data_IF_053561538484
#
_entry.id   IF_053561538484
#
_cell.length_a   1.000
_cell.length_b   1.000
_cell.length_c   1.000
_cell.angle_alpha   90.00
_cell.angle_beta   90.00
_cell.angle_gamma   90.00
#
_symmetry.space_group_name_H-M   'P 1'
#
loop_
_entity.id
_entity.type
_entity.pdbx_description
1 polymer ?
#
# COMPACT_ATOMS: atom_id res chain seq x y z
N UNK A 1 -24.01 -17.38 71.25
CA UNK A 1 -23.10 -16.43 70.97
C UNK A 1 -22.43 -17.32 69.83
N UNK A 2 -21.47 -18.26 69.86
CA UNK A 2 -20.62 -18.52 68.87
C UNK A 2 -21.22 -18.61 67.02
N UNK A 3 -22.87 -19.01 66.82
CA UNK A 3 -23.36 -18.86 65.68
C UNK A 3 -23.69 -17.94 65.44
N UNK A 4 -23.92 -16.39 66.06
CA UNK A 4 -24.09 -14.77 65.69
C UNK A 4 -22.79 -14.30 65.13
N UNK A 5 -22.09 -14.74 65.79
CA UNK A 5 -20.06 -14.31 65.31
C UNK A 5 -20.25 -14.87 63.82
N UNK A 6 -19.88 -16.56 63.43
CA UNK A 6 -19.91 -17.01 62.53
C UNK A 6 -20.61 -16.43 61.27
N UNK A 7 -21.92 -15.97 61.72
CA UNK A 7 -22.70 -15.58 60.37
C UNK A 7 -22.04 -14.15 59.56
N UNK A 8 -21.92 -13.06 61.22
CA UNK A 8 -21.52 -12.16 60.77
C UNK A 8 -20.29 -11.81 59.79
N UNK A 9 -19.39 -12.97 60.47
CA UNK A 9 -17.87 -13.24 59.41
C UNK A 9 -18.31 -13.44 57.73
N UNK A 10 -19.20 -14.35 57.92
CA UNK A 10 -19.08 -14.81 56.59
C UNK A 10 -19.64 -13.80 55.44
N UNK A 11 -20.68 -13.46 56.56
CA UNK A 11 -21.38 -11.96 55.57
C UNK A 11 -20.47 -10.95 55.07
N UNK A 12 -19.54 -10.71 56.03
CA UNK A 12 -17.85 -9.64 55.72
C UNK A 12 -17.23 -9.99 54.51
N UNK A 13 -17.15 -11.82 54.84
CA UNK A 13 -16.29 -12.34 53.54
C UNK A 13 -17.05 -12.34 52.55
N UNK A 14 -18.31 -12.58 52.00
CA UNK A 14 -19.44 -12.40 51.15
C UNK A 14 -19.03 -10.82 50.57
N UNK A 15 -19.24 -10.43 51.25
CA UNK A 15 -19.29 -8.93 50.69
C UNK A 15 -17.74 -8.68 50.10
N UNK A 16 -16.62 -8.79 50.93
CA UNK A 16 -15.04 -8.66 50.67
C UNK A 16 -15.51 -9.55 49.17
N UNK A 17 -15.65 -10.70 48.71
CA UNK A 17 -15.67 -11.20 47.35
C UNK A 17 -16.60 -10.53 46.40
N UNK A 18 -17.53 -10.01 46.76
CA UNK A 18 -18.56 -9.60 45.93
C UNK A 18 -17.93 -8.40 45.52
N UNK A 19 -17.10 -7.64 46.10
CA UNK A 19 -16.31 -5.91 45.72
C UNK A 19 -14.81 -6.70 44.91
N UNK A 20 -14.41 -7.55 45.12
CA UNK A 20 -12.96 -7.87 44.84
C UNK A 20 -13.19 -8.67 43.54
N UNK A 21 -14.26 -9.40 43.21
CA UNK A 21 -14.08 -10.27 41.60
C UNK A 21 -14.54 -8.99 40.77
N UNK A 22 -15.65 -8.13 40.61
CA UNK A 22 -16.26 -6.95 39.92
C UNK A 22 -15.08 -6.20 39.79
N UNK A 23 -14.26 -5.64 40.36
CA UNK A 23 -12.85 -5.11 41.03
C UNK A 23 -11.46 -6.01 40.04
N UNK A 24 -11.66 -7.05 40.19
CA UNK A 24 -10.30 -8.20 39.68
C UNK A 24 -11.11 -8.11 37.86
N UNK A 25 -12.37 -8.08 37.61
CA UNK A 25 -12.72 -8.24 36.48
C UNK A 25 -12.86 -6.89 35.72
N UNK A 26 -12.69 -5.87 36.44
CA UNK A 26 -12.61 -4.53 35.87
C UNK A 26 -11.09 -4.01 35.76
N UNK A 27 -10.41 -4.38 36.26
CA UNK A 27 -8.90 -4.28 36.14
C UNK A 27 -8.49 -5.27 34.99
N UNK A 28 -9.05 -6.92 34.40
CA UNK A 28 -8.91 -6.89 33.69
C UNK A 28 -9.39 -6.91 32.18
N UNK A 29 -10.33 -6.06 32.16
CA UNK A 29 -11.34 -5.74 30.93
C UNK A 29 -10.15 -4.22 30.46
N UNK A 30 -9.72 -3.26 31.27
CA UNK A 30 -8.68 -2.52 31.38
C UNK A 30 -7.59 -2.08 30.39
N UNK A 31 -7.23 -4.20 31.13
CA UNK A 31 -5.47 -4.27 30.71
C UNK A 31 -6.00 -4.87 29.30
N UNK A 32 -7.08 -5.69 28.83
CA UNK A 32 -7.39 -6.33 27.78
C UNK A 32 -7.46 -5.62 26.70
N UNK A 33 -8.03 -4.41 26.85
CA UNK A 33 -8.62 -3.52 26.01
C UNK A 33 -7.35 -2.43 25.22
N UNK A 34 -6.32 -2.06 26.52
CA UNK A 34 -5.14 -1.52 26.13
C UNK A 34 -4.25 -2.62 25.50
N UNK A 35 -3.95 -3.41 26.03
CA UNK A 35 -3.32 -4.34 25.00
C UNK A 35 -3.36 -4.83 23.80
N UNK A 36 -4.97 -4.69 23.26
CA UNK A 36 -5.72 -4.53 21.94
C UNK A 36 -5.44 -3.78 21.22
N UNK A 37 -5.54 -2.41 21.60
CA UNK A 37 -5.39 -0.92 21.14
C UNK A 37 -3.98 -0.83 20.76
N UNK A 38 -2.90 -1.21 21.10
CA UNK A 38 -1.53 -1.47 20.89
C UNK A 38 -0.56 -1.92 20.29
N UNK A 39 -1.30 -3.55 20.13
CA UNK A 39 -1.20 -4.48 18.94
C UNK A 39 -1.86 -4.52 17.92
N UNK A 40 -2.99 -3.49 17.81
CA UNK A 40 -3.67 -3.12 16.70
C UNK A 40 -2.93 -1.73 16.26
N UNK A 41 -2.29 -1.03 16.84
CA UNK A 41 -1.80 0.16 16.35
C UNK A 41 -0.44 0.01 16.08
N UNK A 42 0.47 -1.27 16.88
CA UNK A 42 1.61 -1.82 16.16
C UNK A 42 1.66 -2.62 14.92
N UNK A 43 0.70 -3.23 14.43
CA UNK A 43 0.44 -3.95 13.11
C UNK A 43 -0.06 -2.93 12.02
N UNK A 44 -0.86 -1.77 12.43
CA UNK A 44 -1.43 -0.62 11.73
C UNK A 44 0.25 0.18 11.47
N UNK A 45 1.18 -0.12 12.19
CA UNK A 45 2.84 0.67 11.82
C UNK A 45 3.29 0.13 10.97
N UNK A 46 3.90 -1.46 11.56
CA UNK A 46 3.90 -1.93 10.42
C UNK A 46 4.00 -2.26 9.21
N UNK A 47 2.25 -2.34 8.79
CA UNK A 47 1.18 -2.50 7.57
C UNK A 47 1.79 -1.17 6.95
N UNK A 48 2.44 -0.01 7.54
CA UNK A 48 2.22 1.51 6.93
C UNK A 48 4.06 1.30 6.41
N UNK A 49 4.58 0.90 7.06
CA UNK A 49 6.07 0.66 6.68
C UNK A 49 6.29 0.06 5.68
N UNK A 50 5.77 -1.15 6.01
CA UNK A 50 6.36 -2.08 4.98
C UNK A 50 5.38 -1.91 3.10
N UNK A 51 4.30 -0.78 3.29
CA UNK A 51 3.54 -0.49 2.15
C UNK A 51 4.66 0.63 1.96
N UNK A 52 5.33 1.73 2.38
CA UNK A 52 5.57 2.64 2.19
C UNK A 52 7.16 2.06 1.50
N UNK A 53 7.88 1.01 2.09
CA UNK A 53 9.11 0.23 1.37
C UNK A 53 8.62 -0.06 -0.18
N UNK A 54 7.56 -0.96 -0.09
CA UNK A 54 7.08 -1.45 -1.70
C UNK A 54 7.03 -0.47 -2.32
N UNK A 55 6.69 0.85 -2.15
CA UNK A 55 6.18 1.83 -2.97
C UNK A 55 7.75 2.45 -3.42
N UNK A 56 8.74 2.55 -2.11
CA UNK A 56 9.92 3.18 -2.59
C UNK A 56 10.83 2.15 -3.68
N UNK A 57 10.59 0.49 -3.77
CA UNK A 57 11.20 0.07 -4.33
C UNK A 57 10.63 -0.14 -5.57
N UNK A 58 9.19 -0.22 -5.98
CA UNK A 58 8.39 0.04 -7.19
C UNK A 58 8.67 1.51 -7.39
N UNK A 59 8.97 2.59 -6.85
CA UNK A 59 9.28 3.46 -7.59
C UNK A 59 11.20 3.92 -8.31
N UNK A 60 12.17 2.92 -7.49
CA UNK A 60 13.36 3.31 -7.94
C UNK A 60 13.24 2.23 -9.39
N UNK A 61 12.00 0.68 -9.39
CA UNK A 61 12.62 0.12 -10.46
C UNK A 61 12.03 0.82 -11.52
N UNK A 62 10.99 1.30 -11.16
CA UNK A 62 10.33 2.42 -12.62
C UNK A 62 10.85 3.53 -12.84
N UNK A 63 11.85 3.56 -12.03
CA UNK A 63 12.95 5.01 -12.21
C UNK A 63 13.85 4.45 -13.36
N UNK A 64 14.86 3.30 -12.71
CA UNK A 64 15.97 2.97 -13.58
C UNK A 64 15.09 2.22 -15.03
N UNK A 65 14.25 2.00 -15.23
CA UNK A 65 13.41 1.37 -16.09
C UNK A 65 13.13 2.64 -17.45
N UNK A 66 12.54 3.55 -16.52
CA UNK A 66 12.74 4.93 -17.56
C UNK A 66 13.69 5.63 -17.84
N UNK A 67 15.03 5.63 -17.15
CA UNK A 67 16.53 6.20 -17.81
C UNK A 67 17.11 4.83 -18.88
N UNK A 68 16.51 4.43 -18.69
CA UNK A 68 16.96 3.12 -19.50
C UNK A 68 16.36 3.31 -20.83
N UNK A 69 14.74 4.18 -20.83
CA UNK A 69 14.19 3.94 -22.19
C UNK A 69 14.66 5.49 -23.05
N UNK A 70 15.09 6.58 -21.37
CA UNK A 70 15.48 7.85 -22.34
C UNK A 70 16.67 7.99 -22.89
N UNK A 71 17.40 7.26 -22.58
CA UNK A 71 18.98 6.89 -23.09
C UNK A 71 18.77 6.33 -24.94
N UNK A 72 18.01 5.78 -24.87
CA UNK A 72 17.37 5.42 -26.20
C UNK A 72 17.23 6.41 -27.12
N UNK A 73 18.65 6.95 -27.91
CA UNK A 73 18.36 8.11 -28.99
C UNK A 73 16.84 7.83 -30.04
N UNK A 74 17.22 6.69 -30.46
CA UNK A 74 16.15 5.66 -31.69
C UNK A 74 14.74 5.91 -31.18
N UNK A 75 14.11 5.94 -30.10
CA UNK A 75 12.75 6.44 -29.45
C UNK A 75 12.47 7.81 -29.47
N UNK A 76 13.67 8.23 -29.00
CA UNK A 76 13.46 10.14 -29.20
C UNK A 76 13.14 10.52 -30.47
N UNK A 77 14.03 9.99 -31.63
CA UNK A 77 13.84 10.90 -32.86
C UNK A 77 12.51 10.04 -33.39
N UNK A 78 12.23 8.97 -33.20
CA UNK A 78 10.60 8.43 -33.81
C UNK A 78 9.95 9.13 -33.12
N UNK A 79 9.50 9.39 -31.73
CA UNK A 79 8.74 9.90 -31.29
C UNK A 79 8.68 11.22 -31.56
N UNK A 80 9.98 12.55 -31.75
CA UNK A 80 9.68 14.05 -32.29
C UNK A 80 9.43 13.66 -33.78
N UNK A 81 9.62 12.51 -34.83
CA UNK A 81 8.90 12.61 -36.22
C UNK A 81 7.22 12.28 -35.96
N UNK A 82 6.62 11.85 -34.56
CA UNK A 82 5.92 11.28 -34.72
C UNK A 82 5.18 9.92 -35.48
N UNK A 83 6.19 9.04 -35.70
CA UNK A 83 6.20 7.61 -35.93
C UNK A 83 5.90 6.78 -34.99
N UNK A 84 4.21 6.69 -35.34
CA UNK A 84 3.49 5.82 -34.17
C UNK A 84 4.19 4.52 -34.90
N UNK A 85 4.30 3.69 -35.40
CA UNK A 85 4.46 2.52 -35.92
C UNK A 85 5.57 2.28 -35.51
N UNK A 86 6.85 2.90 -35.86
CA UNK A 86 8.21 2.61 -35.60
C UNK A 86 8.69 3.11 -33.99
N UNK A 87 7.96 3.94 -33.33
CA UNK A 87 7.75 3.69 -32.49
C UNK A 87 7.40 2.87 -31.39
N UNK A 88 5.93 2.10 -31.76
CA UNK A 88 5.60 0.75 -31.30
C UNK A 88 6.81 0.02 -31.31
N UNK A 89 7.32 -0.33 -32.82
CA UNK A 89 8.45 -1.46 -32.84
C UNK A 89 9.81 -1.62 -32.50
N UNK A 90 10.13 -0.15 -32.21
CA UNK A 90 11.24 -0.18 -31.08
C UNK A 90 10.95 0.26 -29.47
N UNK A 91 9.79 0.15 -28.87
CA UNK A 91 9.33 0.22 -27.54
C UNK A 91 9.19 -1.11 -26.96
N UNK A 92 8.44 -2.17 -27.78
CA UNK A 92 7.45 -2.98 -27.67
C UNK A 92 8.42 -4.27 -27.36
N UNK A 93 10.07 -4.76 -27.54
CA UNK A 93 10.86 -5.43 -27.27
C UNK A 93 11.44 -4.98 -25.62
N UNK A 94 11.66 -3.68 -25.76
CA UNK A 94 11.88 -3.23 -23.55
C UNK A 94 10.61 -3.30 -23.18
N UNK A 95 9.80 -2.99 -23.52
CA UNK A 95 8.70 -3.00 -23.03
C UNK A 95 8.20 -4.60 -22.33
N UNK A 96 8.51 -5.51 -23.48
CA UNK A 96 8.06 -7.05 -22.95
C UNK A 96 8.88 -7.08 -21.93
N UNK A 97 10.18 -6.60 -21.54
CA UNK A 97 11.63 -7.37 -20.62
C UNK A 97 11.33 -6.85 -18.80
N UNK A 98 11.13 -5.27 -19.45
CA UNK A 98 10.54 -4.87 -17.85
C UNK A 98 9.01 -5.28 -17.67
N UNK A 99 8.19 -5.38 -18.46
CA UNK A 99 7.37 -5.86 -17.79
C UNK A 99 7.65 -7.32 -17.21
N UNK A 100 8.27 -8.38 -18.15
CA UNK A 100 8.22 -9.34 -17.41
C UNK A 100 9.14 -9.97 -16.41
N UNK A 101 10.11 -8.91 -16.05
CA UNK A 101 11.61 -8.57 -14.92
C UNK A 101 10.41 -7.79 -14.05
N UNK A 102 9.85 -6.97 -13.97
CA UNK A 102 9.37 -5.92 -12.76
C UNK A 102 8.18 -5.48 -12.73
N UNK A 103 7.15 -6.24 -13.74
CA UNK A 103 5.67 -6.54 -13.32
C UNK A 103 5.38 -4.75 -13.80
N UNK A 104 5.98 -4.08 -14.93
CA UNK A 104 5.41 -2.56 -15.14
C UNK A 104 4.41 -3.02 -16.57
N UNK A 105 3.25 -2.80 -16.14
CA UNK A 105 2.05 -3.17 -16.60
C UNK A 105 1.64 -1.77 -17.84
N UNK A 106 2.07 -0.73 -17.89
CA UNK A 106 1.57 0.58 -18.20
C UNK A 106 2.98 1.34 -19.21
N UNK A 107 3.27 1.16 -20.36
CA UNK A 107 4.33 2.41 -20.74
C UNK A 107 3.25 3.42 -21.59
N UNK A 108 3.43 4.46 -21.65
CA UNK A 108 3.32 5.64 -22.41
C UNK A 108 3.77 6.66 -23.21
N UNK A 109 3.67 7.06 -24.14
CA UNK A 109 4.26 8.18 -24.70
C UNK A 109 2.91 9.35 -24.61
N UNK A 110 3.27 9.97 -24.11
CA UNK A 110 2.32 11.47 -23.68
C UNK A 110 3.09 12.71 -24.70
N UNK A 111 1.98 13.30 -25.63
CA UNK A 111 2.68 14.37 -26.16
C UNK A 111 2.47 15.75 -25.29
N UNK A 112 3.65 17.08 -25.45
CA UNK A 112 3.58 17.51 -24.41
C UNK A 112 2.25 18.95 -24.26
N UNK A 113 2.34 19.31 -23.35
CA UNK A 113 1.35 20.20 -23.32
C UNK A 113 1.42 21.36 -24.43
N UNK A 114 0.11 21.41 -25.31
CA UNK A 114 -1.31 21.67 -25.06
C UNK A 114 -1.61 20.70 -25.45
N UNK A 115 -1.44 19.70 -25.89
CA UNK A 115 -2.00 18.38 -26.37
C UNK A 115 -2.37 17.86 -25.68
N UNK A 116 -1.25 16.87 -24.60
CA UNK A 116 -1.55 16.11 -23.36
C UNK A 116 -2.08 14.65 -24.05
N UNK A 117 -2.11 15.00 -24.93
CA UNK A 117 -2.78 13.46 -25.28
C UNK A 117 -1.64 12.16 -25.12
N UNK A 118 -2.32 10.82 -25.03
CA UNK A 118 -1.63 9.79 -25.14
C UNK A 118 -1.42 8.67 -26.43
N UNK A 119 -0.23 9.63 -27.19
CA UNK A 119 0.35 9.45 -28.43
C UNK A 119 0.42 8.19 -28.78
N UNK A 120 1.05 7.24 -27.79
CA UNK A 120 1.04 5.67 -27.72
C UNK A 120 0.94 4.89 -26.74
N UNK A 121 0.31 3.89 -26.53
CA UNK A 121 0.12 3.15 -25.41
C UNK A 121 0.92 1.65 -25.85
N UNK A 122 2.17 1.60 -25.51
CA UNK A 122 2.65 0.05 -26.07
C UNK A 122 2.09 -1.07 -25.49
N UNK A 123 1.30 -1.53 -24.29
CA UNK A 123 0.83 -2.59 -23.89
C UNK A 123 -0.39 -2.35 -24.60
N UNK A 124 -1.05 -1.35 -25.03
CA UNK A 124 -2.80 -1.84 -25.96
C UNK A 124 -2.29 -0.85 -27.24
N UNK A 125 -1.38 -0.86 -28.06
CA UNK A 125 -1.37 -0.22 -29.91
C UNK A 125 -2.78 0.33 -29.84
N UNK A 126 -3.87 -0.17 -30.11
CA UNK A 126 -4.51 -0.04 -30.70
C UNK A 126 -5.73 1.52 -30.48
N UNK A 127 -5.47 1.62 -28.42
CA UNK A 127 -6.16 2.86 -27.59
C UNK A 127 -5.01 3.86 -27.56
N UNK A 128 -5.19 4.71 -28.47
CA UNK A 128 -4.59 6.05 -28.52
C UNK A 128 -5.34 7.63 -29.06
N UNK A 129 -4.75 8.14 -28.63
CA UNK A 129 -4.85 9.90 -29.16
C UNK A 129 -6.07 10.35 -27.98
N UNK A 130 -6.10 9.82 -27.22
CA UNK A 130 -7.03 10.12 -25.85
C UNK A 130 -6.36 11.32 -24.87
N UNK A 131 -6.77 12.09 -24.63
CA UNK A 131 -6.41 13.54 -23.63
C UNK A 131 -6.74 12.68 -22.44
N UNK A 132 -5.25 12.74 -21.54
CA UNK A 132 -4.65 12.41 -20.35
C UNK A 132 -4.73 13.54 -19.25
N UNK A 133 -6.56 13.51 -19.12
CA UNK A 133 -6.87 14.63 -17.87
C UNK A 133 -6.25 14.06 -16.38
N UNK A 134 -5.40 14.89 -16.10
CA UNK A 134 -4.90 13.95 -14.57
C UNK A 134 -5.30 14.97 -13.40
#
# INVERSE_FOLDING_TARGET
MKHRIRRRLALLFAALVAVALPLLWLMADLQYRAELRDDAGDALVAAREAYAELVRVDRAKLGAALDVARADQRLLALFTARDRAGLYAAAEPTYQEIRDEHRITHWYFILPPPESTCFLRVHNRFKADDVISR
#
